data_IF_325869009916
#
_entry.id   IF_325869009916
#
_cell.length_a   1.000
_cell.length_b   1.000
_cell.length_c   1.000
_cell.angle_alpha   90.00
_cell.angle_beta   90.00
_cell.angle_gamma   90.00
#
_symmetry.space_group_name_H-M   'P 1'
#
loop_
_entity.id
_entity.type
_entity.pdbx_description
1 polymer ?
#
# COMPACT_ATOMS: atom_id res chain seq x y z
N UNK A 1 -6.33 9.86 1.90
CA UNK A 1 -5.48 8.40 2.44
C UNK A 1 -4.70 8.58 3.89
N UNK A 2 -3.71 9.01 3.94
CA UNK A 2 -2.99 8.68 4.88
C UNK A 2 -3.97 9.00 6.23
N UNK A 3 -4.59 10.13 6.73
CA UNK A 3 -5.14 10.38 7.96
C UNK A 3 -5.93 9.12 8.69
N UNK A 4 -6.64 8.57 6.97
CA UNK A 4 -7.32 7.58 7.55
C UNK A 4 -6.97 6.18 7.91
N UNK A 5 -5.57 5.95 7.30
CA UNK A 5 -5.29 4.45 7.47
C UNK A 5 -4.24 5.18 8.99
N UNK A 6 -3.47 6.67 8.98
CA UNK A 6 -3.21 6.54 10.48
C UNK A 6 -3.88 6.40 11.91
N UNK A 7 -5.40 6.63 11.36
CA UNK A 7 -6.04 6.18 12.64
C UNK A 7 -7.02 5.11 12.67
N UNK A 8 -6.71 4.53 11.67
CA UNK A 8 -6.61 2.73 11.66
C UNK A 8 -5.67 2.19 12.31
N UNK A 9 -4.20 2.96 12.33
CA UNK A 9 -3.38 1.64 12.90
C UNK A 9 -3.65 2.10 14.60
N UNK A 10 -3.56 3.64 14.56
CA UNK A 10 -4.15 3.71 16.11
C UNK A 10 -5.32 2.72 16.96
N UNK A 11 -6.31 2.94 15.95
CA UNK A 11 -7.31 2.32 16.61
C UNK A 11 -6.96 0.55 16.55
N UNK A 12 -6.16 0.17 16.02
CA UNK A 12 -5.85 -1.61 16.24
C UNK A 12 -4.68 -1.61 17.22
N UNK A 13 -3.67 -0.54 17.75
CA UNK A 13 -2.77 -0.07 18.59
C UNK A 13 -4.15 -0.60 20.05
N UNK A 14 -4.89 -0.20 20.03
CA UNK A 14 -5.48 -0.54 21.07
C UNK A 14 -6.71 -1.59 21.64
N UNK A 15 -6.38 -2.30 20.62
CA UNK A 15 -6.84 -3.71 20.66
C UNK A 15 -5.90 -4.40 21.60
N UNK A 16 -7.18 -5.45 22.68
CA UNK A 16 -6.12 -5.78 23.80
C UNK A 16 -5.48 -7.13 23.93
N UNK A 17 -6.00 -7.72 22.51
CA UNK A 17 -5.40 -9.22 22.27
C UNK A 17 -4.21 -9.23 21.29
N UNK A 18 -2.99 -9.23 21.24
CA UNK A 18 -1.90 -9.53 20.24
C UNK A 18 -1.99 -10.09 19.19
N UNK A 19 -2.94 -11.21 18.44
CA UNK A 19 -3.38 -11.60 17.61
C UNK A 19 -3.77 -11.15 16.92
N UNK A 20 -5.04 -10.21 17.32
CA UNK A 20 -6.30 -9.29 17.18
C UNK A 20 -5.24 -8.27 16.16
N UNK A 21 -4.88 -7.78 16.82
CA UNK A 21 -3.67 -6.45 16.74
C UNK A 21 -2.55 -6.37 15.65
N UNK A 22 -2.52 -7.80 15.39
CA UNK A 22 -1.41 -8.02 14.51
C UNK A 22 -2.20 -8.64 12.87
N UNK A 23 -3.11 -8.90 13.02
CA UNK A 23 -3.92 -9.10 11.87
C UNK A 23 -5.04 -7.94 11.55
N UNK A 24 -5.28 -7.56 12.33
CA UNK A 24 -5.73 -5.72 12.06
C UNK A 24 -4.91 -4.97 10.76
N UNK A 25 -3.56 -4.87 11.95
CA UNK A 25 -1.99 -4.41 10.83
C UNK A 25 -1.77 -4.71 9.76
N UNK A 26 -2.04 -5.99 9.39
CA UNK A 26 -1.67 -6.78 8.13
C UNK A 26 -2.77 -6.50 7.70
N UNK A 27 -3.76 -6.15 7.78
CA UNK A 27 -5.30 -5.85 6.92
C UNK A 27 -4.81 -4.27 6.27
N UNK A 28 -4.57 -3.45 7.68
CA UNK A 28 -4.35 -1.92 7.07
C UNK A 28 -2.96 -2.09 5.96
N UNK A 29 -1.94 -2.57 6.39
CA UNK A 29 -0.93 -2.86 5.02
C UNK A 29 -1.21 -3.19 3.75
N UNK A 30 -1.87 -4.46 3.75
CA UNK A 30 -2.50 -4.50 2.58
C UNK A 30 -3.56 -3.68 1.82
N UNK A 31 -4.32 -2.84 2.19
CA UNK A 31 -4.77 -1.70 2.15
C UNK A 31 -4.03 -0.61 1.62
N UNK A 32 -3.09 -0.09 2.71
CA UNK A 32 -2.07 0.85 1.94
C UNK A 32 -1.41 0.56 0.97
N UNK A 33 -0.57 -0.83 0.33
CA UNK A 33 -0.13 -1.32 -0.36
C UNK A 33 -0.76 -0.95 -1.60
N UNK A 34 -2.04 -1.54 -1.63
CA UNK A 34 -2.98 -1.72 -2.96
C UNK A 34 -3.42 -0.49 -3.37
N UNK A 35 -3.62 0.71 -2.23
CA UNK A 35 -4.68 1.64 -2.60
C UNK A 35 -2.92 2.84 -3.27
N UNK A 36 -1.91 2.31 -2.77
CA UNK A 36 -0.20 3.43 -3.50
C UNK A 36 -0.02 2.71 -4.81
N UNK A 37 -0.41 1.23 -4.76
CA UNK A 37 0.02 1.04 -6.08
C UNK A 37 -1.30 0.94 -7.43
N UNK A 38 -2.39 1.44 -7.10
CA UNK A 38 -3.52 1.65 -7.52
C UNK A 38 -3.86 3.45 -8.15
N UNK A 39 -3.04 3.78 -7.40
CA UNK A 39 -2.70 5.62 -7.38
C UNK A 39 -2.04 5.73 -8.42
N UNK A 40 -0.78 5.07 -7.91
CA UNK A 40 0.23 5.51 -9.13
C UNK A 40 0.25 4.75 -10.04
N UNK A 41 -0.32 3.37 -10.41
CA UNK A 41 -0.46 3.02 -11.99
C UNK A 41 -1.21 3.53 -12.53
N UNK A 42 -3.26 4.23 -11.73
CA UNK A 42 -3.87 5.02 -12.66
C UNK A 42 -3.12 6.30 -13.07
N UNK A 43 -2.13 7.26 -12.15
CA UNK A 43 -1.56 8.20 -12.79
C UNK A 43 -0.65 8.16 -14.18
N UNK A 44 0.18 6.85 -14.02
CA UNK A 44 1.15 6.53 -14.95
C UNK A 44 0.24 6.46 -16.16
N UNK A 45 -0.74 5.77 -15.99
CA UNK A 45 -1.70 5.78 -17.62
C UNK A 45 -2.21 6.40 -17.88
N UNK A 46 -2.52 7.71 -17.05
CA UNK A 46 -3.03 9.23 -17.55
C UNK A 46 -1.51 10.20 -18.12
N UNK A 47 -0.65 9.81 -17.60
CA UNK A 47 0.63 10.60 -17.71
C UNK A 47 0.75 10.17 -19.38
N UNK A 48 0.82 8.86 -19.75
CA UNK A 48 1.17 8.04 -20.57
C UNK A 48 0.02 8.65 -22.29
N UNK A 49 -1.59 8.81 -21.70
CA UNK A 49 -1.97 9.01 -22.38
C UNK A 49 -2.03 10.86 -23.10
N UNK A 50 -1.87 11.71 -21.99
CA UNK A 50 -1.78 12.95 -22.25
C UNK A 50 -0.47 13.49 -23.19
N UNK A 51 0.95 12.60 -23.17
CA UNK A 51 1.70 13.13 -23.15
C UNK A 51 2.55 11.48 -24.32
N UNK A 52 2.42 11.68 -25.49
CA UNK A 52 2.67 10.44 -26.16
C UNK A 52 4.00 10.26 -26.29
N UNK A 53 4.55 11.01 -26.05
CA UNK A 53 5.95 10.95 -26.19
C UNK A 53 7.22 10.78 -25.11
N UNK A 54 5.90 10.26 -23.87
CA UNK A 54 7.02 9.41 -22.74
C UNK A 54 6.58 8.42 -22.87
N UNK A 55 5.89 7.52 -23.77
CA UNK A 55 5.19 5.93 -23.60
C UNK A 55 7.38 5.61 -24.23
N UNK A 56 8.29 6.05 -25.04
CA UNK A 56 9.25 5.31 -25.10
C UNK A 56 10.16 5.39 -23.46
N UNK A 57 9.98 5.83 -22.34
CA UNK A 57 10.69 6.28 -21.19
C UNK A 57 9.38 5.34 -20.31
N UNK A 58 8.51 4.45 -20.63
CA UNK A 58 7.41 3.75 -19.91
C UNK A 58 8.47 1.69 -19.89
N UNK A 59 8.68 1.90 -18.10
CA UNK A 59 9.36 0.47 -18.16
C UNK A 59 8.14 -0.34 -17.82
N UNK A 60 8.30 -1.18 -18.16
CA UNK A 60 7.16 -1.84 -18.12
C UNK A 60 6.14 -3.07 -17.30
N UNK A 61 5.43 -2.20 -16.48
CA UNK A 61 5.28 -3.10 -14.90
C UNK A 61 4.68 -4.40 -15.10
N UNK A 62 4.71 -5.06 -14.81
CA UNK A 62 3.82 -6.62 -14.81
C UNK A 62 2.61 -6.40 -14.05
N UNK A 63 1.35 -6.21 -14.91
CA UNK A 63 0.15 -5.93 -14.72
C UNK A 63 -0.29 -7.08 -13.87
N UNK A 64 0.63 -8.30 -14.24
CA UNK A 64 -0.26 -9.71 -13.45
C UNK A 64 -0.40 -9.56 -12.26
N UNK A 65 0.62 -8.85 -11.34
CA UNK A 65 0.97 -8.53 -10.10
C UNK A 65 -0.50 -8.04 -9.61
N UNK A 66 -1.04 -7.45 -10.16
CA UNK A 66 -2.53 -6.81 -9.49
C UNK A 66 -3.57 -7.68 -9.79
N UNK A 67 -3.48 -8.71 -10.10
CA UNK A 67 -4.55 -10.16 -10.32
C UNK A 67 -4.51 -10.97 -8.94
N UNK A 68 -3.09 -11.31 -8.63
CA UNK A 68 -3.63 -11.75 -7.48
C UNK A 68 -2.33 -11.30 -6.57
N UNK A 69 -2.74 -10.00 -5.59
CA UNK A 69 -1.71 -9.38 -4.79
C UNK A 69 -1.43 -10.19 -3.59
N UNK A 70 -0.08 -10.68 -3.83
CA UNK A 70 0.06 -11.02 -2.06
C UNK A 70 1.20 -10.07 -1.67
N UNK A 71 1.70 -10.23 -0.54
CA UNK A 71 2.20 -9.07 0.06
C UNK A 71 3.36 -8.88 -0.65
N UNK A 72 4.44 -9.81 -0.80
CA UNK A 72 5.89 -9.80 -1.91
C UNK A 72 5.19 -9.24 -3.51
N UNK A 73 4.95 -9.73 -3.78
CA UNK A 73 4.06 -9.22 -5.49
C UNK A 73 3.98 -7.24 -5.01
N UNK A 74 3.05 -7.20 -4.42
CA UNK A 74 2.74 -5.68 -3.95
C UNK A 74 3.86 -4.85 -3.55
N UNK A 75 4.86 -5.35 -3.17
CA UNK A 75 6.02 -4.81 -3.04
C UNK A 75 6.82 -4.42 -4.52
N UNK A 76 6.99 -5.53 -4.83
CA UNK A 76 7.82 -5.61 -6.17
C UNK A 76 6.67 -4.67 -7.32
N UNK A 77 5.35 -4.51 -7.26
CA UNK A 77 5.00 -4.24 -8.27
C UNK A 77 4.90 -2.57 -7.71
N UNK A 78 4.92 -1.97 -6.71
CA UNK A 78 5.14 -0.98 -5.73
C UNK A 78 6.53 -0.31 -6.43
N UNK A 79 7.42 -0.92 -6.28
CA UNK A 79 9.03 -0.98 -6.76
C UNK A 79 8.60 -0.19 -8.45
N UNK A 80 8.38 -1.45 -9.08
CA UNK A 80 7.95 -0.73 -10.61
C UNK A 80 7.48 -0.26 -11.15
N UNK A 81 6.34 0.67 -10.39
CA UNK A 81 5.42 1.54 -10.05
C UNK A 81 6.49 3.07 -10.05
N UNK A 82 6.93 3.00 -8.77
CA UNK A 82 8.11 3.93 -8.94
C UNK A 82 9.21 4.51 -9.70
N UNK A 83 9.68 3.62 -10.16
CA UNK A 83 10.48 3.78 -11.09
C UNK A 83 10.24 4.18 -12.43
N UNK A 84 8.76 3.43 -12.93
CA UNK A 84 7.99 3.91 -13.65
C UNK A 84 7.63 5.45 -13.91
N UNK A 85 7.34 5.95 -12.72
CA UNK A 85 7.17 7.24 -12.23
C UNK A 85 8.36 8.46 -12.47
N UNK A 86 9.06 8.33 -11.94
CA UNK A 86 10.64 8.95 -11.86
C UNK A 86 10.65 8.83 -13.16
N UNK A 87 11.24 7.58 -14.58
CA UNK A 87 11.32 7.79 -15.81
C UNK A 87 10.16 8.65 -16.53
N UNK A 88 8.33 8.93 -16.49
CA UNK A 88 8.03 9.60 -17.11
C UNK A 88 7.77 11.04 -16.31
N UNK A 89 8.40 11.41 -15.64
CA UNK A 89 8.84 12.65 -15.51
C UNK A 89 8.29 13.19 -13.79
N UNK A 90 7.81 11.86 -12.77
CA UNK A 90 7.60 12.08 -11.52
C UNK A 90 8.97 12.56 -10.66
N UNK A 91 9.75 13.75 -10.65
CA UNK A 91 11.02 13.81 -9.87
C UNK A 91 10.70 13.50 -8.51
N UNK A 92 11.71 12.67 -8.30
CA UNK A 92 11.83 11.96 -6.69
C UNK A 92 10.85 11.54 -6.38
N UNK A 93 9.88 10.58 -7.26
CA UNK A 93 8.67 9.58 -6.79
C UNK A 93 9.35 8.41 -5.73
N UNK A 94 10.25 8.02 -6.09
CA UNK A 94 10.62 6.80 -5.15
C UNK A 94 11.72 7.39 -3.57
N UNK A 95 11.92 8.44 -4.02
CA UNK A 95 13.19 9.37 -3.13
C UNK A 95 12.83 8.83 -1.71
N UNK A 96 11.31 8.85 -0.70
CA UNK A 96 11.29 8.61 0.49
C UNK A 96 11.38 6.74 0.42
N UNK A 97 11.29 6.42 -0.54
CA UNK A 97 10.74 4.39 -0.56
C UNK A 97 12.51 3.83 -0.42
N UNK A 98 13.15 5.24 -1.15
CA UNK A 98 14.71 4.45 -1.16
C UNK A 98 15.95 5.07 -0.06
N UNK A 99 15.55 6.08 -0.16
CA UNK A 99 16.29 6.61 1.27
C UNK A 99 16.69 5.64 2.90
N UNK A 100 17.87 5.23 2.18
CA UNK A 100 18.52 4.61 4.08
C UNK A 100 18.00 5.56 5.13
N UNK A 101 17.31 4.86 6.40
CA UNK A 101 17.45 5.41 7.41
C UNK A 101 17.98 4.89 8.79
N UNK A 102 18.50 5.30 10.23
CA UNK A 102 18.54 4.46 11.18
C UNK A 102 17.90 3.95 11.18
N UNK A 103 17.31 2.30 11.66
CA UNK A 103 16.31 1.82 12.12
C UNK A 103 16.27 1.59 13.54
N UNK A 104 15.21 1.66 14.00
CA UNK A 104 14.92 1.37 15.64
C UNK A 104 15.55 -0.09 15.74
N UNK A 105 15.48 -0.46 17.07
CA UNK A 105 15.54 -1.50 17.63
C UNK A 105 15.27 -3.32 17.40
N UNK A 106 14.21 -2.51 16.84
CA UNK A 106 12.48 -3.92 16.67
C UNK A 106 12.64 -4.05 14.96
N UNK A 107 13.33 -3.08 13.94
CA UNK A 107 13.11 -3.39 12.61
C UNK A 107 14.61 -3.34 12.46
N UNK A 108 15.87 -3.04 13.47
CA UNK A 108 16.87 -3.81 13.38
C UNK A 108 17.14 -5.27 13.55
N UNK A 109 16.53 -6.12 14.54
CA UNK A 109 15.92 -7.19 14.52
C UNK A 109 15.27 -8.06 13.34
N UNK A 110 14.57 -7.52 12.95
CA UNK A 110 13.96 -7.70 11.53
C UNK A 110 14.59 -7.87 10.44
N UNK A 111 15.74 -6.88 10.27
CA UNK A 111 16.29 -7.05 9.18
C UNK A 111 17.71 -7.28 9.14
N UNK A 112 18.80 -7.64 10.39
CA UNK A 112 19.60 -8.11 10.50
C UNK A 112 20.65 -6.76 9.84
N UNK A 113 20.37 -5.86 9.90
CA UNK A 113 21.18 -4.41 9.53
C UNK A 113 20.80 -3.19 10.35
N UNK A 114 21.66 -2.57 10.68
CA UNK A 114 21.23 -0.93 11.57
C UNK A 114 20.90 -0.04 10.61
N UNK A 115 20.89 -0.09 9.10
CA UNK A 115 20.71 0.51 7.96
C UNK A 115 19.95 0.48 6.97
N UNK A 116 18.40 0.41 6.83
CA UNK A 116 17.72 -0.08 5.69
C UNK A 116 17.18 1.08 4.97
N UNK A 117 16.60 0.73 3.69
CA UNK A 117 15.07 1.59 2.89
C UNK A 117 13.74 0.77 3.23
N UNK A 118 13.62 1.38 2.76
CA UNK A 118 11.21 0.54 3.25
C UNK A 118 11.72 -0.53 2.62
N UNK A 119 12.00 -0.64 1.07
CA UNK A 119 12.04 -1.98 0.14
C UNK A 119 12.49 -3.09 1.41
N UNK A 120 13.57 -3.33 1.27
CA UNK A 120 14.30 -4.32 2.62
C UNK A 120 13.64 -4.08 3.70
N UNK A 121 13.00 -3.29 4.54
CA UNK A 121 12.38 -3.95 5.84
C UNK A 121 11.09 -4.16 5.21
N UNK A 122 10.51 -4.37 4.09
CA UNK A 122 9.02 -4.80 3.28
C UNK A 122 9.43 -6.06 3.21
N UNK A 123 10.62 -6.39 2.89
CA UNK A 123 11.26 -7.73 2.01
C UNK A 123 10.99 -8.77 3.22
N UNK A 124 12.01 -8.14 4.46
CA UNK A 124 12.44 -8.52 5.69
C UNK A 124 10.90 -8.97 6.22
N UNK A 125 10.29 -8.19 6.09
CA UNK A 125 8.65 -8.21 6.99
C UNK A 125 8.45 -9.56 6.37
N UNK A 126 8.01 -10.08 4.97
CA UNK A 126 7.23 -10.74 4.63
C UNK A 126 8.49 -11.91 4.41
N UNK A 127 9.19 -12.19 4.38
CA UNK A 127 10.25 -13.30 4.69
C UNK A 127 9.83 -14.20 5.94
N UNK A 128 10.65 -13.01 6.80
CA UNK A 128 10.07 -13.33 8.41
C UNK A 128 8.62 -13.97 8.73
N UNK A 129 7.94 -13.42 8.09
CA UNK A 129 6.45 -14.11 8.08
C UNK A 129 6.04 -15.02 7.20
N UNK A 130 6.75 -15.66 6.32
CA UNK A 130 6.75 -16.53 5.65
C UNK A 130 7.33 -17.91 6.43
N UNK A 131 8.35 -17.55 7.19
CA UNK A 131 9.39 -18.47 7.83
C UNK A 131 8.82 -18.86 9.12
N UNK A 132 7.96 -18.15 9.66
CA UNK A 132 7.42 -18.71 10.85
C UNK A 132 6.75 -20.17 10.44
N UNK A 133 6.85 -20.80 11.90
CA UNK A 133 7.28 -22.21 12.12
C UNK A 133 5.36 -22.71 12.05
N UNK A 134 4.68 -22.17 11.73
CA UNK A 134 3.02 -22.63 11.36
C UNK A 134 2.80 -22.90 10.08
N UNK A 135 3.27 -21.92 9.25
CA UNK A 135 2.58 -21.79 7.90
C UNK A 135 1.07 -20.85 7.94
N UNK A 136 1.14 -20.36 8.90
CA UNK A 136 -0.52 -19.64 8.94
C UNK A 136 0.05 -17.93 9.13
N UNK A 137 1.45 -17.47 8.68
CA UNK A 137 1.32 -16.04 8.48
C UNK A 137 1.64 -15.48 9.95
N UNK A 138 1.72 -15.76 11.28
CA UNK A 138 2.10 -15.11 12.42
C UNK A 138 2.51 -16.14 13.36
N UNK A 139 3.77 -15.71 14.18
CA UNK A 139 4.28 -16.74 14.51
C UNK A 139 3.52 -16.63 16.04
N UNK A 140 3.10 -17.33 17.53
CA UNK A 140 2.44 -17.07 17.90
C UNK A 140 3.17 -15.93 19.16
N UNK A 141 4.65 -16.38 19.35
CA UNK A 141 5.37 -15.21 20.48
C UNK A 141 5.84 -14.08 20.33
N UNK A 142 5.48 -13.36 18.60
CA UNK A 142 6.08 -12.23 18.05
C UNK A 142 5.16 -10.74 18.53
N UNK A 143 5.70 -9.99 19.14
CA UNK A 143 5.20 -8.57 19.89
C UNK A 143 4.72 -7.88 18.49
N UNK A 144 3.62 -7.41 18.72
CA UNK A 144 2.72 -6.64 17.71
C UNK A 144 3.90 -4.97 17.48
N UNK A 145 4.37 -4.88 17.96
CA UNK A 145 5.40 -3.77 17.88
C UNK A 145 5.92 -3.56 16.94
N UNK A 146 6.35 -4.30 16.45
CA UNK A 146 7.56 -5.05 14.79
C UNK A 146 6.12 -4.38 13.60
N UNK A 147 4.70 -5.20 13.87
CA UNK A 147 4.03 -5.32 12.59
C UNK A 147 3.75 -3.53 12.43
N UNK A 148 3.73 -2.77 13.81
CA UNK A 148 3.15 -1.33 13.50
C UNK A 148 4.17 -0.63 13.45
N UNK A 149 5.42 -0.83 13.84
CA UNK A 149 6.80 -0.27 13.24
C UNK A 149 6.15 0.02 11.94
N UNK A 150 6.96 -1.42 11.36
CA UNK A 150 6.56 -0.98 9.36
C UNK A 150 5.52 -1.07 9.28
N UNK A 151 4.25 -1.04 9.49
CA UNK A 151 3.40 -0.48 8.88
C UNK A 151 3.08 1.46 8.79
N UNK A 152 3.72 2.17 10.11
CA UNK A 152 4.01 3.22 10.29
C UNK A 152 5.36 4.21 9.35
N UNK A 153 5.94 3.20 9.10
CA UNK A 153 7.40 3.11 8.16
C UNK A 153 7.16 3.39 6.20
N UNK A 154 6.18 2.04 6.77
CA UNK A 154 5.32 1.82 5.07
C UNK A 154 4.81 3.34 4.58
N UNK A 155 3.94 3.83 5.51
CA UNK A 155 2.99 5.02 5.62
C UNK A 155 3.37 6.26 5.05
N UNK A 156 4.55 6.36 6.14
CA UNK A 156 5.00 7.68 6.24
C UNK A 156 5.99 7.79 5.22
N UNK A 157 6.82 6.58 3.96
CA UNK A 157 7.36 6.26 2.79
C UNK A 157 6.01 6.74 1.68
N UNK A 158 5.21 5.97 1.96
CA UNK A 158 4.01 6.21 0.39
C UNK A 158 3.05 6.95 0.57
N UNK A 159 3.19 8.24 1.46
CA UNK A 159 2.63 9.40 1.92
C UNK A 159 1.95 10.15 0.81
N UNK A 160 2.82 10.85 -0.06
CA UNK A 160 2.92 11.73 -1.13
C UNK A 160 2.07 10.50 -2.23
N UNK A 161 2.31 9.50 -2.10
CA UNK A 161 1.45 8.83 -3.52
C UNK A 161 -0.29 8.41 -3.14
N UNK A 162 -0.13 8.53 -1.81
CA UNK A 162 -1.66 8.02 -1.53
C UNK A 162 -2.68 9.29 -1.78
N UNK A 163 -3.62 8.73 -1.91
CA UNK A 163 -4.77 9.51 -2.71
C UNK A 163 -5.60 10.52 -1.83
N UNK A 164 -5.29 12.15 -1.92
CA UNK A 164 -6.11 12.75 -1.16
C UNK A 164 -8.04 12.43 -1.39
N UNK A 165 -8.41 12.77 -0.09
CA UNK A 165 -10.09 13.18 -1.07
C UNK A 165 -10.64 14.70 -0.89
N UNK A 166 -10.90 15.23 -1.75
CA UNK A 166 -11.19 16.30 -1.84
C UNK A 166 -12.74 16.62 -0.84
N UNK A 167 -12.29 17.74 -0.33
CA UNK A 167 -13.36 18.26 0.40
C UNK A 167 -14.48 18.83 -0.36
N UNK A 168 -14.07 19.25 -1.54
CA UNK A 168 -15.27 20.24 -2.65
C UNK A 168 -16.09 18.83 -3.42
N UNK A 169 -15.67 17.65 -3.29
CA UNK A 169 -16.56 17.35 -4.49
C UNK A 169 -16.31 15.90 -3.82
N UNK A 170 -15.63 15.37 -2.69
CA UNK A 170 -15.60 13.68 -2.32
C UNK A 170 -14.71 12.73 -3.46
N UNK A 171 -14.04 13.51 -4.43
CA UNK A 171 -13.32 12.64 -5.38
C UNK A 171 -11.51 12.61 -4.66
N UNK A 172 -11.11 11.49 -5.51
CA UNK A 172 -9.92 11.61 -4.76
C UNK A 172 -8.88 11.86 -5.86
N UNK A 173 -7.63 12.23 -5.30
CA UNK A 173 -6.88 12.94 -6.09
C UNK A 173 -5.19 12.20 -5.78
N UNK A 174 -5.07 12.42 -6.69
CA UNK A 174 -3.26 12.11 -6.26
C UNK A 174 -2.54 13.65 -5.90
N UNK A 175 -1.63 13.58 -4.64
CA UNK A 175 -1.80 14.76 -4.31
C UNK A 175 -0.46 15.61 -5.84
N UNK A 176 -0.15 16.79 -5.61
CA UNK A 176 0.63 17.49 -6.22
C UNK A 176 2.07 17.40 -5.59
N UNK A 177 2.96 17.32 -6.61
CA UNK A 177 4.72 17.06 -5.83
C UNK A 177 5.48 16.87 -7.03
N UNK A 178 6.77 17.17 -6.94
CA UNK A 178 7.46 16.57 -8.00
C UNK A 178 7.68 16.90 -9.58
N UNK A 179 7.09 17.98 -9.37
CA UNK A 179 6.82 19.10 -11.01
C UNK A 179 5.65 18.39 -11.48
N UNK A 180 4.69 17.47 -10.68
CA UNK A 180 3.13 17.39 -11.16
C UNK A 180 2.06 18.31 -10.50
N UNK A 181 1.24 18.33 -11.70
CA UNK A 181 0.25 18.93 -10.90
C UNK A 181 -0.53 17.56 -10.77
N UNK A 182 -1.70 17.31 -9.48
CA UNK A 182 -2.85 17.15 -9.03
C UNK A 182 -3.91 16.94 -10.10
N UNK A 183 -3.99 15.16 -10.12
CA UNK A 183 -4.61 14.15 -11.07
C UNK A 183 -6.21 13.89 -10.16
N UNK A 184 -7.13 13.90 -10.73
CA UNK A 184 -8.17 12.41 -10.12
C UNK A 184 -8.06 11.32 -10.43
N UNK A 185 -8.35 10.47 -9.24
CA UNK A 185 -7.95 8.98 -9.53
C UNK A 185 -9.00 8.77 -9.21
N UNK A 186 -9.52 7.84 -10.15
CA UNK A 186 -10.91 7.17 -10.41
C UNK A 186 -11.14 5.75 -10.51
N UNK A 187 -9.92 5.00 -9.62
CA UNK A 187 -10.20 3.41 -9.64
C UNK A 187 -10.23 3.49 -8.07
N UNK A 188 -10.17 4.62 -7.43
CA UNK A 188 -9.68 4.13 -5.87
C UNK A 188 -11.40 4.67 -5.21
N UNK A 189 -11.41 3.93 -4.09
CA UNK A 189 -12.81 3.80 -3.20
C UNK A 189 -12.66 3.37 -1.77
N UNK A 190 -14.01 3.91 -1.48
CA UNK A 190 -14.45 3.89 -0.26
C UNK A 190 -15.08 3.15 0.31
N UNK A 191 -15.59 2.25 1.14
CA UNK A 191 -16.37 1.67 1.82
C UNK A 191 -17.04 2.14 3.19
N UNK A 192 -18.44 2.65 2.98
CA UNK A 192 -18.77 3.14 4.12
C UNK A 192 -17.83 4.07 4.74
N UNK A 193 -17.25 5.19 4.50
CA UNK A 193 -16.05 5.95 4.61
C UNK A 193 -14.83 5.03 5.25
N UNK A 194 -14.59 3.83 5.00
CA UNK A 194 -13.38 3.11 5.02
C UNK A 194 -13.09 2.50 3.81
N UNK A 195 -11.24 2.65 4.07
CA UNK A 195 -10.02 2.12 3.10
C UNK A 195 -10.42 0.59 2.85
N UNK A 196 -10.65 0.02 1.89
CA UNK A 196 -10.63 -1.31 1.80
C UNK A 196 -9.97 -1.93 0.81
N UNK A 197 -9.67 -3.11 1.10
CA UNK A 197 -8.96 -4.04 0.03
C UNK A 197 -9.36 -4.86 -1.08
N UNK A 198 -8.84 -4.63 -2.44
CA UNK A 198 -8.85 -4.78 -3.60
C UNK A 198 -8.48 -6.27 -3.88
N UNK A 199 -9.84 -7.40 -4.07
CA UNK A 199 -9.36 -8.94 -4.13
C UNK A 199 -9.24 -9.42 -5.60
N UNK A 200 -9.59 -8.75 -6.43
CA UNK A 200 -9.47 -9.10 -7.69
C UNK A 200 -9.87 -8.09 -8.99
N UNK A 201 -8.61 -7.50 -9.33
CA UNK A 201 -8.22 -6.58 -10.78
C UNK A 201 -8.52 -7.68 -11.95
N UNK A 202 -9.62 -7.66 -12.45
CA UNK A 202 -9.71 -8.50 -13.37
C UNK A 202 -9.88 -7.71 -14.68
N UNK A 203 -8.64 -8.47 -15.51
CA UNK A 203 -8.09 -7.54 -16.51
C UNK A 203 -9.88 -7.88 -17.64
N UNK A 204 -9.72 -6.57 -18.15
CA UNK A 204 -10.85 -6.37 -19.27
C UNK A 204 -10.50 -6.84 -20.90
N UNK A 205 -8.96 -5.91 -20.98
CA UNK A 205 -8.15 -6.22 -22.15
C UNK A 205 -7.03 -5.61 -22.19
N UNK A 206 -6.45 -5.74 -22.64
CA UNK A 206 -4.89 -5.01 -22.43
C UNK A 206 -5.14 -3.31 -22.27
N UNK A 207 -4.27 -3.25 -21.31
CA UNK A 207 -4.21 -2.00 -20.46
C UNK A 207 -5.66 -1.55 -19.51
N UNK A 208 -6.31 -2.71 -19.36
CA UNK A 208 -7.87 -2.13 -18.93
C UNK A 208 -8.06 -3.30 -17.65
N UNK A 209 -8.51 -2.61 -16.35
CA UNK A 209 -8.47 -3.58 -15.52
C UNK A 209 -10.38 -3.41 -14.55
N UNK A 210 -10.71 -3.85 -14.37
CA UNK A 210 -12.20 -3.93 -13.45
C UNK A 210 -12.27 -4.48 -11.97
N UNK A 211 -12.10 -3.80 -11.02
CA UNK A 211 -12.17 -3.80 -9.63
C UNK A 211 -13.85 -4.81 -9.16
N UNK A 212 -13.03 -5.60 -8.70
CA UNK A 212 -14.22 -6.56 -7.62
C UNK A 212 -13.68 -6.10 -5.80
N UNK A 213 -14.64 -5.45 -5.64
CA UNK A 213 -14.47 -5.25 -4.11
C UNK A 213 -15.00 -6.33 -3.01
N UNK A 214 -14.61 -6.53 -1.88
CA UNK A 214 -15.11 -7.09 -0.38
C UNK A 214 -14.73 -5.91 0.68
N UNK A 215 -16.41 -5.91 1.45
CA UNK A 215 -16.58 -5.49 2.50
C UNK A 215 -16.31 -6.37 3.88
N UNK A 216 -16.13 -6.13 4.50
CA UNK A 216 -16.16 -6.66 5.89
C UNK A 216 -17.33 -6.41 6.50
N UNK A 217 -18.34 -7.09 7.07
CA UNK A 217 -19.42 -6.89 7.17
C UNK A 217 -19.31 -7.04 9.00
N UNK A 218 -20.29 -5.70 9.51
CA UNK A 218 -19.97 -5.78 10.86
C UNK A 218 -20.75 -7.09 11.18
N UNK A 219 -20.74 -8.29 12.21
CA UNK A 219 -21.44 -9.47 12.72
C UNK A 219 -23.01 -8.55 13.13
N UNK A 220 -24.00 -8.41 12.35
CA UNK A 220 -25.89 -8.18 13.08
C UNK A 220 -25.21 -9.00 14.43
N UNK A 221 -25.48 -8.65 15.48
CA UNK A 221 -26.08 -9.20 16.41
C UNK A 221 -27.65 -9.54 16.49
N UNK A 222 -27.94 -10.58 16.19
CA UNK A 222 -29.34 -11.48 16.00
C UNK A 222 -29.69 -10.99 17.25
N UNK A 223 -31.07 -10.03 18.28
CA UNK A 223 -31.78 -10.08 18.75
C UNK A 223 -32.75 -11.13 18.55
N UNK A 224 -33.11 -12.40 19.28
CA UNK A 224 -34.07 -13.47 19.75
C UNK A 224 -35.01 -12.74 20.33
N UNK A 225 -35.96 -12.45 19.90
CA UNK A 225 -37.28 -13.01 20.18
C UNK A 225 -38.04 -13.90 20.14
#
# INVERSE_FOLDING_TARGET
>A
MYKLLESRIKSAEQLKDPIHTRRAILGIYRIAMQHACISLGEWIISALQNEKDKSDLYTNVDTTLYLQPADGSLIKLLTQLMVSAENIGWKSAGRTFWTQSVLPAELRKLTGTSKANIEKILLSFVNNRNDSVEGHGLADEDDPRTDILVLKYLLASIEHILPIISKDDGEFYIPAGGGRISGKIKTVRLYNGNPICYRKLKRISAGKSRIQLRSATPAKSSNLS
#
